data_IF_665212898924
#
_entry.id   IF_665212898924
#
_cell.length_a   1.000
_cell.length_b   1.000
_cell.length_c   1.000
_cell.angle_alpha   90.00
_cell.angle_beta   90.00
_cell.angle_gamma   90.00
#
_symmetry.space_group_name_H-M   'P 1'
#
loop_
_entity.id
_entity.type
_entity.pdbx_description
1 polymer ?
#
# COMPACT_ATOMS: atom_id res chain seq x y z
N UNK A 1 -63.80 -26.52 -24.98
CA UNK A 1 -63.22 -25.36 -25.71
C UNK A 1 -62.33 -24.58 -25.15
N UNK A 2 -60.93 -23.97 -25.68
CA UNK A 2 -59.42 -23.98 -25.25
C UNK A 2 -59.25 -23.48 -23.46
N UNK A 3 -58.24 -24.43 -23.44
CA UNK A 3 -57.40 -24.09 -22.65
C UNK A 3 -56.87 -22.57 -22.08
N UNK A 4 -57.12 -21.97 -21.36
CA UNK A 4 -56.41 -20.44 -21.10
C UNK A 4 -54.93 -20.61 -20.23
N UNK A 5 -54.06 -20.22 -21.04
CA UNK A 5 -52.36 -20.33 -21.52
C UNK A 5 -51.97 -19.22 -20.32
N UNK A 6 -51.94 -19.20 -19.17
CA UNK A 6 -50.97 -18.02 -18.66
C UNK A 6 -49.51 -17.96 -18.91
N UNK A 7 -48.94 -17.26 -19.70
CA UNK A 7 -47.37 -17.33 -20.18
C UNK A 7 -46.75 -16.44 -18.73
N UNK A 8 -46.61 -17.17 -17.78
CA UNK A 8 -45.34 -16.74 -16.95
C UNK A 8 -44.29 -16.28 -17.76
N UNK A 9 -43.98 -14.49 -17.84
CA UNK A 9 -42.93 -14.38 -18.38
C UNK A 9 -41.91 -14.67 -17.19
N UNK A 10 -40.90 -15.07 -17.31
CA UNK A 10 -40.11 -15.11 -16.21
C UNK A 10 -38.95 -14.21 -16.90
N UNK A 11 -39.02 -12.53 -16.53
CA UNK A 11 -38.25 -11.87 -16.85
C UNK A 11 -37.25 -12.38 -15.81
N UNK A 12 -36.25 -12.78 -16.21
CA UNK A 12 -34.57 -12.85 -15.29
C UNK A 12 -34.29 -11.30 -15.34
N UNK A 13 -34.22 -10.63 -14.29
CA UNK A 13 -33.72 -9.48 -14.18
C UNK A 13 -32.28 -10.45 -13.25
N UNK A 14 -31.23 -10.32 -14.66
CA UNK A 14 -30.00 -10.00 -14.49
C UNK A 14 -29.41 -8.93 -13.42
N UNK A 15 -29.77 -9.20 -12.36
CA UNK A 15 -28.78 -7.97 -11.18
C UNK A 15 -27.81 -8.56 -11.71
N UNK A 16 -27.11 -7.22 -12.46
CA UNK A 16 -25.82 -7.23 -12.41
C UNK A 16 -24.94 -7.79 -10.63
N UNK A 17 -24.68 -8.65 -10.64
CA UNK A 17 -23.71 -9.15 -9.33
C UNK A 17 -22.54 -7.58 -9.59
N UNK A 18 -22.80 -6.73 -9.40
CA UNK A 18 -21.64 -5.91 -8.59
C UNK A 18 -21.66 -6.57 -7.30
N UNK A 19 -20.18 -7.73 -7.70
CA UNK A 19 -19.66 -8.14 -6.64
C UNK A 19 -18.42 -6.77 -5.95
N UNK A 20 -19.01 -6.06 -5.42
CA UNK A 20 -17.94 -5.07 -4.92
C UNK A 20 -17.44 -5.78 -3.97
N UNK A 21 -16.41 -6.38 -3.72
CA UNK A 21 -15.49 -6.91 -2.72
C UNK A 21 -14.77 -5.56 -2.16
N UNK A 22 -15.01 -5.47 -0.92
CA UNK A 22 -13.83 -4.79 -0.13
C UNK A 22 -12.85 -5.03 0.89
N UNK A 23 -11.50 -4.58 0.23
CA UNK A 23 -10.62 -5.08 1.35
C UNK A 23 -10.21 -4.28 2.15
N UNK A 24 -9.49 -4.78 3.22
CA UNK A 24 -8.70 -3.79 3.90
C UNK A 24 -7.39 -3.89 4.47
N UNK A 25 -6.45 -3.62 4.37
CA UNK A 25 -5.24 -3.65 5.33
C UNK A 25 -4.90 -2.44 6.61
N UNK A 26 -3.75 -2.91 7.62
CA UNK A 26 -3.86 -2.33 8.85
C UNK A 26 -1.78 -2.74 8.42
N UNK A 27 -1.40 -1.32 8.33
CA UNK A 27 0.47 -1.63 8.56
C UNK A 27 0.62 -0.58 10.30
N UNK A 28 2.19 -1.14 10.30
CA UNK A 28 2.65 -0.02 11.18
C UNK A 28 4.26 -0.84 11.15
N UNK A 29 4.77 0.38 11.55
CA UNK A 29 6.81 0.03 11.75
C UNK A 29 6.55 1.34 12.05
N UNK A 30 8.39 1.38 12.34
CA UNK A 30 9.09 2.57 12.45
C UNK A 30 10.22 2.61 11.51
N UNK A 31 10.17 4.14 11.49
CA UNK A 31 11.23 4.90 10.52
C UNK A 31 12.73 5.15 11.22
N UNK A 32 13.91 4.37 11.08
CA UNK A 32 15.33 5.16 11.54
C UNK A 32 15.91 5.61 10.56
N UNK A 33 16.68 6.05 10.55
CA UNK A 33 17.91 7.23 10.45
C UNK A 33 19.33 6.75 11.24
N UNK A 34 20.05 5.99 11.29
CA UNK A 34 21.26 6.11 11.83
C UNK A 34 21.08 5.47 13.00
N UNK A 35 20.17 4.83 13.52
CA UNK A 35 19.43 4.50 14.76
C UNK A 35 19.13 5.44 15.48
N UNK A 36 18.41 6.78 14.49
CA UNK A 36 17.83 7.90 15.39
C UNK A 36 16.09 7.89 14.50
N UNK A 37 15.03 7.85 15.31
CA UNK A 37 13.43 8.32 14.79
C UNK A 37 13.95 9.03 13.56
N UNK A 38 13.27 8.50 12.57
CA UNK A 38 12.85 9.37 11.30
C UNK A 38 11.70 10.26 11.42
N UNK A 39 11.67 11.37 11.52
CA UNK A 39 10.55 12.27 12.21
C UNK A 39 9.66 12.76 10.57
N UNK A 40 8.69 13.07 10.75
CA UNK A 40 8.04 13.59 9.86
C UNK A 40 8.26 13.27 8.53
N UNK A 41 8.57 11.85 7.74
CA UNK A 41 8.71 11.17 6.81
C UNK A 41 7.17 10.81 6.67
N UNK A 42 6.67 11.03 4.91
CA UNK A 42 5.32 10.66 4.35
C UNK A 42 5.72 8.67 4.17
N UNK A 43 4.22 8.61 4.53
CA UNK A 43 4.11 7.19 4.31
C UNK A 43 2.87 6.82 3.52
N UNK A 44 3.20 6.21 2.33
CA UNK A 44 1.58 6.10 1.91
C UNK A 44 1.20 4.05 1.56
N UNK A 45 -0.10 4.18 1.56
CA UNK A 45 -0.49 2.75 0.77
C UNK A 45 -1.25 2.93 -0.17
N UNK A 46 -0.63 2.18 -1.18
CA UNK A 46 -0.88 2.35 -2.83
C UNK A 46 -1.48 0.75 -3.08
N UNK A 47 -2.50 0.78 -3.54
CA UNK A 47 -2.89 -0.52 -4.82
C UNK A 47 -2.01 -0.47 -6.17
N UNK A 48 -1.57 -1.88 -6.38
CA UNK A 48 -1.06 -1.69 -7.60
C UNK A 48 -1.88 -2.30 -8.50
N UNK A 49 -1.63 -1.23 -9.18
CA UNK A 49 -2.57 -1.89 -10.71
C UNK A 49 -1.99 -2.25 -12.24
N UNK A 50 -2.83 -3.40 -12.40
CA UNK A 50 -1.77 -3.44 -13.48
C UNK A 50 -2.50 -2.95 -15.02
N UNK A 51 -1.47 -2.74 -15.73
CA UNK A 51 -1.48 -1.97 -17.12
C UNK A 51 -2.14 -0.21 -16.44
N UNK A 52 -2.57 -0.07 -15.89
CA UNK A 52 -2.90 1.33 -15.06
C UNK A 52 -2.16 1.73 -13.82
N UNK A 53 -2.03 3.42 -13.73
CA UNK A 53 -1.76 3.71 -12.78
C UNK A 53 -1.80 3.07 -11.67
N UNK A 54 -1.23 3.20 -10.46
CA UNK A 54 -1.57 2.54 -9.00
C UNK A 54 -2.11 4.03 -8.38
N UNK A 55 -3.17 3.13 -7.21
CA UNK A 55 -4.20 4.28 -6.74
C UNK A 55 -3.56 4.60 -5.26
N UNK A 56 -3.52 5.32 -4.76
CA UNK A 56 -3.57 5.71 -3.49
C UNK A 56 -4.22 5.73 -2.83
N UNK A 57 -4.54 4.79 -1.79
CA UNK A 57 -5.66 4.94 -0.23
C UNK A 57 -4.94 5.77 0.96
N UNK A 58 -4.28 5.78 1.33
CA UNK A 58 -4.22 6.36 2.11
C UNK A 58 -2.45 6.97 2.48
N UNK A 59 -1.80 7.81 2.68
CA UNK A 59 -1.22 9.13 2.94
C UNK A 59 -0.68 9.31 4.51
N UNK A 60 0.23 9.26 5.48
CA UNK A 60 0.46 10.05 6.62
C UNK A 60 1.92 10.30 6.81
N UNK A 61 1.79 10.65 8.25
CA UNK A 61 3.92 10.97 8.08
C UNK A 61 4.27 9.90 9.52
N UNK A 62 5.10 9.72 9.72
CA UNK A 62 5.79 9.32 10.95
C UNK A 62 5.47 10.24 12.10
N UNK A 63 5.58 9.75 13.08
CA UNK A 63 5.49 10.63 14.42
C UNK A 63 6.69 11.08 15.19
N UNK A 64 7.16 11.42 16.65
CA UNK A 64 8.04 12.01 17.24
C UNK A 64 9.00 10.50 17.73
N UNK A 65 8.62 9.62 17.50
CA UNK A 65 9.58 8.23 17.55
C UNK A 65 9.66 7.58 16.57
N UNK A 66 9.64 8.31 15.37
CA UNK A 66 9.41 7.79 13.73
C UNK A 66 8.71 6.20 13.64
N UNK A 67 7.02 6.23 14.24
CA UNK A 67 6.56 5.40 13.93
C UNK A 67 5.49 5.46 13.31
N UNK A 68 5.00 4.97 12.09
CA UNK A 68 3.78 5.09 11.25
C UNK A 68 2.80 3.81 11.57
N UNK A 69 1.48 4.11 11.58
CA UNK A 69 0.00 3.20 11.30
C UNK A 69 -0.79 3.39 10.59
N UNK A 70 -0.93 3.11 9.81
CA UNK A 70 -1.76 3.52 8.39
C UNK A 70 -2.99 2.02 8.45
N UNK A 71 -4.17 2.72 7.99
CA UNK A 71 -5.47 1.72 7.79
C UNK A 71 -5.92 2.13 6.38
N UNK A 72 -5.78 1.42 5.66
CA UNK A 72 -6.56 1.27 4.16
C UNK A 72 -7.62 0.54 3.87
N UNK A 73 -9.04 0.87 3.12
CA UNK A 73 -9.72 0.20 2.95
C UNK A 73 -9.46 0.42 0.85
N UNK A 74 -9.79 -1.04 0.35
CA UNK A 74 -10.33 -0.46 -1.34
C UNK A 74 -11.42 -1.44 -1.40
N UNK A 75 -11.79 -0.49 -2.37
CA UNK A 75 -13.65 -1.47 -3.01
C UNK A 75 -13.46 -1.73 -4.43
N UNK A 76 -13.98 -1.95 -5.08
CA UNK A 76 -14.71 -2.81 -6.74
C UNK A 76 -13.66 -3.25 -7.20
N UNK A 77 -12.78 -4.29 -6.28
CA UNK A 77 -11.61 -5.52 -6.67
C UNK A 77 -12.44 -6.61 -6.79
N UNK A 78 -11.97 -6.96 -8.23
CA UNK A 78 -12.35 -8.20 -9.09
C UNK A 78 -11.59 -9.31 -8.21
N UNK A 79 -10.35 -9.49 -8.15
CA UNK A 79 -9.22 -10.23 -7.23
C UNK A 79 -8.58 -9.71 -6.23
N UNK A 80 -7.91 -10.22 -5.48
CA UNK A 80 -7.46 -9.68 -4.63
C UNK A 80 -6.16 -8.41 -4.26
N UNK A 81 -6.54 -7.26 -4.00
CA UNK A 81 -5.96 -6.25 -4.60
C UNK A 81 -3.92 -6.73 -4.17
N UNK A 82 -3.45 -6.01 -4.69
CA UNK A 82 -1.94 -6.04 -4.41
C UNK A 82 -1.68 -4.81 -3.72
N UNK A 83 -1.11 -4.38 -2.27
CA UNK A 83 -0.63 -3.31 -1.66
C UNK A 83 0.27 -3.01 -1.26
N UNK A 84 1.07 -2.17 -1.22
CA UNK A 84 2.90 -1.74 -0.96
C UNK A 84 2.42 -0.66 0.14
N UNK A 85 3.28 -0.30 1.13
CA UNK A 85 3.89 0.43 1.23
C UNK A 85 4.69 1.05 0.86
N UNK A 86 4.65 2.85 0.41
CA UNK A 86 5.80 3.30 -0.06
C UNK A 86 6.33 4.59 0.71
N UNK A 87 7.22 4.74 0.78
CA UNK A 87 8.16 6.06 0.97
C UNK A 87 9.25 6.61 0.48
N UNK A 88 10.17 7.35 0.58
CA UNK A 88 11.10 7.79 0.05
C UNK A 88 12.30 7.77 1.29
N UNK A 89 13.64 7.15 1.29
CA UNK A 89 14.47 7.12 2.06
C UNK A 89 15.53 8.44 1.38
N UNK A 90 15.03 9.19 2.59
CA UNK A 90 15.96 10.24 2.41
C UNK A 90 17.20 10.60 2.84
N UNK A 91 17.36 9.50 4.23
CA UNK A 91 18.22 9.53 5.16
C UNK A 91 19.59 9.69 4.59
N UNK A 92 19.85 8.36 3.28
CA UNK A 92 20.76 8.66 2.31
C UNK A 92 20.38 9.20 0.95
N UNK A 93 20.77 9.99 1.04
CA UNK A 93 20.39 11.44 -0.23
C UNK A 93 20.85 10.64 -1.65
N UNK A 94 20.30 10.13 -2.31
CA UNK A 94 20.60 10.29 -3.43
C UNK A 94 21.38 10.84 -4.60
N UNK A 95 21.05 12.19 -3.81
CA UNK A 95 21.34 13.60 -4.79
C UNK A 95 21.19 14.80 -3.54
N UNK A 96 21.99 15.63 -3.60
CA UNK A 96 22.17 16.89 -2.77
C UNK A 96 22.48 17.86 -3.84
N UNK A 97 21.21 18.64 -3.73
CA UNK A 97 21.89 19.88 -4.44
C UNK A 97 21.66 21.10 -3.17
N UNK A 98 22.05 22.57 -3.75
CA UNK A 98 21.89 23.50 -2.70
C UNK A 98 20.87 23.69 -1.98
N UNK A 99 19.53 23.59 -2.49
CA UNK A 99 18.36 23.65 -2.21
C UNK A 99 17.17 22.45 -1.96
N UNK A 100 17.94 21.46 -2.27
CA UNK A 100 16.76 20.25 -2.48
C UNK A 100 18.30 18.80 -2.37
N UNK A 101 17.24 17.74 -1.21
CA UNK A 101 17.23 16.62 -1.39
C UNK A 101 17.07 15.41 -2.29
N UNK A 102 17.12 14.34 -2.72
CA UNK A 102 16.51 13.27 -3.47
C UNK A 102 17.15 12.08 -2.74
N UNK A 103 15.72 11.36 -2.31
CA UNK A 103 16.02 10.00 -1.89
C UNK A 103 15.82 8.80 -3.10
N UNK A 104 15.96 7.65 -2.85
CA UNK A 104 15.06 6.35 -3.57
C UNK A 104 14.04 5.99 -2.76
N UNK A 105 13.35 5.84 -3.92
CA UNK A 105 12.28 5.64 -3.44
C UNK A 105 11.80 3.83 -2.77
N UNK A 106 11.32 3.61 -1.54
CA UNK A 106 11.16 2.06 -1.74
C UNK A 106 9.41 1.51 -0.94
N UNK A 107 9.19 0.27 -1.34
CA UNK A 107 8.24 -0.11 -1.94
C UNK A 107 8.00 -1.55 -1.51
N UNK A 108 6.95 -1.60 -0.21
CA UNK A 108 7.27 -2.75 0.75
C UNK A 108 5.97 -3.28 -0.01
N UNK A 109 5.84 -4.63 -0.16
CA UNK A 109 4.31 -5.12 -0.41
C UNK A 109 4.28 -5.55 0.51
N UNK A 110 2.53 -5.48 0.76
CA UNK A 110 1.99 -6.34 2.27
C UNK A 110 1.46 -8.04 1.34
N UNK A 111 2.10 -8.80 2.04
CA UNK A 111 1.63 -9.74 2.37
C UNK A 111 -0.01 -10.32 2.37
N UNK A 112 -0.52 -10.91 1.07
CA UNK A 112 -2.04 -11.08 0.70
C UNK A 112 -3.12 -11.27 2.37
N UNK A 113 -2.32 -12.03 2.98
CA UNK A 113 -2.89 -12.79 4.30
C UNK A 113 -3.21 -11.67 5.25
N UNK A 114 -2.57 -10.73 4.86
CA UNK A 114 -2.79 -8.97 6.02
C UNK A 114 -3.55 -8.08 5.06
N UNK A 115 -4.42 -8.83 4.11
CA UNK A 115 -5.59 -7.96 3.20
C UNK A 115 -6.64 -9.20 3.55
N UNK A 116 -7.35 -7.96 4.41
CA UNK A 116 -8.51 -8.89 4.81
C UNK A 116 -9.60 -8.55 4.13
N UNK A 117 -10.55 -9.47 3.61
CA UNK A 117 -11.72 -9.41 2.78
C UNK A 117 -12.87 -8.94 4.09
N UNK A 118 -13.54 -7.41 3.97
CA UNK A 118 -14.78 -6.67 4.26
C UNK A 118 -13.94 -5.24 4.91
N UNK A 119 -14.66 -4.53 5.23
CA UNK A 119 -14.41 -3.43 6.18
C UNK A 119 -13.64 -3.45 7.37
N UNK A 120 -13.05 -4.58 7.97
CA UNK A 120 -12.70 -4.82 9.30
C UNK A 120 -11.14 -5.48 9.15
N UNK A 121 -10.18 -4.75 8.91
CA UNK A 121 -8.55 -5.33 9.04
C UNK A 121 -8.48 -6.96 10.17
N UNK A 122 -8.15 -7.63 9.37
CA UNK A 122 -8.35 -8.73 10.60
C UNK A 122 -6.75 -8.82 11.87
N UNK A 123 -5.64 -8.41 10.51
CA UNK A 123 -4.74 -8.77 11.73
C UNK A 123 -3.80 -7.11 11.29
N UNK A 124 -2.58 -6.90 11.76
CA UNK A 124 -2.13 -5.62 11.42
C UNK A 124 -0.49 -6.30 10.87
N UNK A 125 -0.16 -5.71 9.59
CA UNK A 125 1.14 -6.03 9.35
C UNK A 125 2.23 -5.01 10.24
N UNK A 126 2.96 -6.04 10.65
CA UNK A 126 3.45 -5.48 11.14
C UNK A 126 5.52 -5.45 10.35
N UNK A 127 6.23 -4.21 10.11
CA UNK A 127 7.16 -3.79 9.06
C UNK A 127 8.34 -3.83 10.11
N UNK A 128 8.40 -3.45 11.56
CA UNK A 128 9.26 -3.32 12.82
C UNK A 128 9.87 -2.09 12.60
N UNK A 129 11.06 -2.37 13.12
CA UNK A 129 12.14 -1.20 12.63
C UNK A 129 12.90 -1.09 11.79
N UNK A 130 12.72 -0.28 10.57
CA UNK A 130 13.10 -0.42 9.28
C UNK A 130 14.61 0.82 9.41
N UNK A 131 16.11 0.03 9.18
CA UNK A 131 17.00 1.37 9.47
C UNK A 131 17.35 1.51 8.14
N UNK A 132 17.14 2.99 7.97
CA UNK A 132 16.86 3.41 6.46
C UNK A 132 18.54 3.67 5.87
N UNK A 133 19.02 4.22 6.75
CA UNK A 133 20.80 3.72 6.16
C UNK A 133 21.37 2.53 5.60
N UNK A 134 20.40 1.27 6.25
CA UNK A 134 21.03 0.32 5.57
C UNK A 134 19.64 -0.66 4.82
N UNK A 135 19.20 0.41 4.70
CA UNK A 135 18.01 -0.42 3.57
C UNK A 135 18.34 -0.32 2.16
N UNK A 136 19.33 -1.37 1.90
CA UNK A 136 19.75 -1.81 0.21
C UNK A 136 18.91 -2.52 -0.25
N UNK A 137 18.56 -2.22 -1.40
CA UNK A 137 17.63 -2.72 -2.13
C UNK A 137 17.44 -4.20 -2.22
N UNK A 138 18.73 -4.94 -1.96
CA UNK A 138 18.79 -6.32 -2.02
C UNK A 138 19.12 -7.34 -0.80
N UNK A 139 20.11 -6.31 0.50
CA UNK A 139 20.53 -7.23 1.46
C UNK A 139 19.95 -6.74 2.34
N UNK A 140 18.92 -6.25 2.83
CA UNK A 140 18.42 -6.12 4.35
C UNK A 140 17.36 -7.48 4.61
N UNK A 141 18.00 -8.53 4.53
CA UNK A 141 17.23 -9.90 4.77
C UNK A 141 15.80 -10.00 4.75
N UNK A 142 15.44 -8.90 3.59
CA UNK A 142 14.13 -8.93 2.95
C UNK A 142 13.87 -10.09 1.95
N UNK A 143 14.74 -11.00 1.48
CA UNK A 143 14.67 -11.84 0.51
C UNK A 143 13.61 -12.54 0.00
N UNK A 144 12.51 -12.59 1.29
CA UNK A 144 11.21 -13.54 1.68
C UNK A 144 10.13 -12.45 1.42
N UNK A 145 10.26 -10.86 1.46
CA UNK A 145 9.05 -9.88 1.25
C UNK A 145 9.67 -9.42 -0.21
N UNK A 146 9.28 -10.17 -1.33
CA UNK A 146 8.78 -9.56 -2.31
C UNK A 146 10.18 -8.68 -3.19
N UNK A 147 10.47 -9.65 -4.28
CA UNK A 147 11.26 -9.04 -5.42
C UNK A 147 10.09 -7.52 -6.31
N UNK A 148 10.64 -6.35 -5.35
CA UNK A 148 10.23 -5.36 -6.50
C UNK A 148 10.74 -4.33 -5.59
N UNK A 149 11.52 -3.84 -4.94
CA UNK A 149 11.98 -2.59 -4.95
C UNK A 149 12.15 -1.55 -5.93
N UNK A 150 11.15 -1.19 -7.16
CA UNK A 150 11.63 -0.51 -7.46
C UNK A 150 11.42 1.23 -7.37
N UNK A 151 13.22 1.24 -7.44
CA UNK A 151 13.69 2.69 -6.90
C UNK A 151 13.63 3.45 -7.71
N UNK A 152 12.53 4.74 -7.96
CA UNK A 152 12.64 5.92 -8.45
C UNK A 152 13.25 7.03 -7.81
N UNK A 153 13.27 7.75 -7.85
CA UNK A 153 13.91 9.12 -7.14
C UNK A 153 13.10 10.23 -7.30
N UNK A 154 12.86 10.76 -5.83
CA UNK A 154 12.40 12.28 -6.01
C UNK A 154 13.03 13.17 -4.88
N UNK A 155 12.53 13.64 -4.98
CA UNK A 155 13.12 15.10 -4.42
C UNK A 155 12.14 15.81 -3.95
N UNK A 156 12.64 16.63 -2.41
CA UNK A 156 11.93 17.58 -1.63
C UNK A 156 12.78 18.63 -1.66
N UNK A 157 12.56 20.13 -1.37
CA UNK A 157 13.14 20.97 -0.88
C UNK A 157 13.64 20.49 0.76
N UNK A 158 14.77 21.67 0.51
CA UNK A 158 15.11 21.52 2.05
C UNK A 158 14.90 22.72 2.56
N UNK A 159 13.79 22.88 3.53
CA UNK A 159 13.56 24.42 4.65
C UNK A 159 14.30 24.55 5.05
#
# INVERSE_FOLDING_TARGET
MGKLHIAFSAILFIVPFCFCATGTTHVRGQLLCHGKPAIGEKIELWEKNFGFPDNLIVSDVTDNQGFFMLRGSISDWVRKPIIYVYFVNYCEAAITKSFMICGNSVKVFIPPEFVADGNLPRHIFNLDNLELSKAITEQAGLERITHAVFSHKECRYIN
#
